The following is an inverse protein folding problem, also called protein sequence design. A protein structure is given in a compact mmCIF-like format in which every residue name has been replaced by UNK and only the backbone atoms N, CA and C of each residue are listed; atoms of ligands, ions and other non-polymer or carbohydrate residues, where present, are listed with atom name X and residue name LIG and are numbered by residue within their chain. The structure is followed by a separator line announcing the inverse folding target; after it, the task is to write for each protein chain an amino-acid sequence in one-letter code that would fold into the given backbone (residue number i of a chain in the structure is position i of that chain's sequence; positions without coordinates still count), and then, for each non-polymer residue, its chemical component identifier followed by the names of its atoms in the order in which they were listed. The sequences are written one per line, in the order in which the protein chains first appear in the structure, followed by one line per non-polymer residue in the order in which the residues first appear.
data_IF_514947843804
#
_entry.id   IF_514947843804
#
_cell.length_a   1.000
_cell.length_b   1.000
_cell.length_c   1.000
_cell.angle_alpha   90.00
_cell.angle_beta   90.00
_cell.angle_gamma   90.00
#
_symmetry.space_group_name_H-M   'P 1'
#
loop_
_entity.id
_entity.type
_entity.pdbx_description
1 polymer ?
#
# COMPACT_ATOMS: atom_id res chain seq x y z
N UNK A 1 50.97 -2.41 -26.54
CA UNK A 1 50.97 -2.48 -25.15
C UNK A 1 50.47 -0.91 -25.12
N UNK A 2 49.23 -1.31 -24.17
CA UNK A 2 48.77 0.83 -23.86
C UNK A 2 47.35 0.47 -23.92
N UNK A 3 46.47 0.03 -23.63
CA UNK A 3 45.19 -0.12 -23.95
C UNK A 3 44.40 0.51 -23.71
N UNK A 4 42.95 0.98 -24.73
CA UNK A 4 42.11 1.62 -25.21
C UNK A 4 41.31 2.44 -24.19
N UNK A 5 41.04 3.43 -24.44
CA UNK A 5 39.76 4.77 -23.82
C UNK A 5 38.55 4.05 -23.41
N UNK A 6 38.82 3.53 -21.82
CA UNK A 6 37.66 2.58 -21.69
C UNK A 6 37.47 3.71 -19.96
N UNK A 7 37.33 4.93 -19.94
CA UNK A 7 37.25 5.06 -18.72
C UNK A 7 35.73 6.51 -18.59
N UNK A 8 35.12 6.60 -19.03
CA UNK A 8 34.31 7.78 -19.41
C UNK A 8 32.65 7.33 -18.94
N UNK A 9 32.47 6.07 -20.05
CA UNK A 9 31.53 5.63 -20.30
C UNK A 9 30.56 4.48 -18.80
N UNK A 10 31.43 4.34 -17.55
CA UNK A 10 31.14 3.67 -16.68
C UNK A 10 30.66 3.92 -15.45
N UNK A 11 30.59 5.43 -15.41
CA UNK A 11 29.96 6.27 -14.58
C UNK A 11 28.60 6.33 -14.12
N UNK A 12 28.33 6.88 -15.62
CA UNK A 12 26.42 7.12 -15.82
C UNK A 12 25.43 5.54 -15.76
N UNK A 13 25.74 4.60 -15.71
CA UNK A 13 25.09 3.27 -15.30
C UNK A 13 25.08 3.19 -14.32
N UNK A 14 26.10 2.89 -13.14
CA UNK A 14 25.84 2.68 -11.41
C UNK A 14 24.83 3.37 -11.09
N UNK A 15 25.03 4.68 -11.16
CA UNK A 15 23.90 5.79 -10.46
C UNK A 15 22.59 5.75 -10.77
N UNK A 16 22.03 5.14 -12.17
CA UNK A 16 20.94 5.09 -12.42
C UNK A 16 19.95 3.71 -12.40
N UNK A 17 20.56 2.54 -11.28
CA UNK A 17 20.32 1.47 -11.67
C UNK A 17 19.87 1.33 -9.89
N UNK A 18 20.24 2.32 -9.02
CA UNK A 18 19.64 2.63 -7.53
C UNK A 18 18.35 3.15 -7.19
N UNK A 19 18.31 4.56 -8.47
CA UNK A 19 16.57 4.57 -8.53
C UNK A 19 15.41 4.10 -9.03
N UNK A 20 16.04 2.97 -9.65
CA UNK A 20 15.31 1.12 -10.38
C UNK A 20 15.14 0.44 -9.17
N UNK A 21 15.20 0.73 -7.65
CA UNK A 21 14.82 0.23 -6.71
C UNK A 21 12.90 -0.11 -6.71
N UNK A 22 12.78 -0.56 -7.53
CA UNK A 22 11.40 -0.62 -7.91
C UNK A 22 10.50 -0.69 -6.31
N UNK A 23 9.49 0.48 -6.39
CA UNK A 23 8.95 0.63 -5.46
C UNK A 23 7.83 -0.43 -5.40
N UNK A 24 7.98 -1.04 -4.11
CA UNK A 24 7.24 -2.64 -3.90
C UNK A 24 5.83 -2.18 -3.99
N UNK A 25 5.22 -2.36 -5.31
CA UNK A 25 3.93 -2.04 -5.13
C UNK A 25 3.14 -2.52 -4.32
N UNK A 26 3.30 -2.35 -2.39
CA UNK A 26 2.69 -3.08 -1.52
C UNK A 26 2.02 -1.94 -0.86
N UNK A 27 0.55 -2.28 -1.14
CA UNK A 27 -0.04 -0.95 -0.32
C UNK A 27 -1.27 -2.20 0.92
N UNK A 28 -0.80 -1.82 2.02
CA UNK A 28 -1.54 -2.22 2.95
C UNK A 28 -3.17 -2.11 2.56
N UNK A 29 -4.57 -2.81 2.49
CA UNK A 29 -5.10 -2.82 1.41
C UNK A 29 -6.18 -2.61 2.46
N UNK A 30 -6.30 -3.69 3.14
CA UNK A 30 -7.34 -3.56 4.83
C UNK A 30 -6.84 -3.94 6.17
N UNK A 31 -7.35 -3.68 7.03
CA UNK A 31 -7.19 -4.84 8.32
C UNK A 31 -8.54 -4.83 8.95
N UNK A 32 -7.87 -6.24 9.31
CA UNK A 32 -9.44 -6.92 9.99
C UNK A 32 -9.20 -6.84 11.47
N UNK A 33 -10.53 -6.64 11.88
CA UNK A 33 -10.24 -7.57 13.58
C UNK A 33 -12.00 -7.35 13.95
N UNK A 34 -11.73 -8.61 15.14
CA UNK A 34 -13.19 -9.16 15.67
C UNK A 34 -13.57 -8.02 16.69
N UNK A 35 -14.63 -7.59 16.56
CA UNK A 35 -15.56 -6.82 17.36
C UNK A 35 -16.63 -7.58 17.84
N UNK A 36 -17.11 -7.11 19.41
CA UNK A 36 -18.12 -7.53 20.05
C UNK A 36 -19.48 -7.44 19.15
N UNK A 37 -19.66 -5.74 18.70
CA UNK A 37 -20.64 -5.63 17.80
C UNK A 37 -20.33 -4.94 16.87
N UNK A 38 -21.02 -5.02 15.83
CA UNK A 38 -20.88 -4.53 14.70
C UNK A 38 -21.70 -3.32 14.51
N UNK A 39 -22.72 -3.20 14.42
CA UNK A 39 -23.02 -1.62 15.12
C UNK A 39 -22.87 -0.42 15.72
N UNK A 40 -22.21 -1.29 16.90
CA UNK A 40 -21.51 -0.46 17.63
C UNK A 40 -20.11 0.30 17.80
N UNK A 41 -19.45 -0.56 16.73
CA UNK A 41 -17.98 -0.22 16.06
C UNK A 41 -18.32 0.60 15.18
N UNK A 42 -19.19 0.15 13.98
CA UNK A 42 -19.49 1.36 13.09
C UNK A 42 -20.27 2.73 13.19
N UNK A 43 -20.26 2.61 14.70
CA UNK A 43 -21.12 4.14 14.92
C UNK A 43 -19.83 4.79 16.01
N UNK A 44 -18.73 4.18 16.32
CA UNK A 44 -17.46 4.63 16.36
C UNK A 44 -16.64 5.46 15.48
N UNK A 45 -16.65 4.07 14.65
CA UNK A 45 -16.07 5.33 13.62
C UNK A 45 -16.41 6.16 12.81
N UNK A 46 -17.79 6.29 12.74
CA UNK A 46 -18.45 7.24 11.76
C UNK A 46 -18.16 8.36 12.89
N UNK A 47 -18.90 8.68 14.10
CA UNK A 47 -19.33 9.49 14.78
C UNK A 47 -18.23 10.25 15.85
N UNK A 48 -16.83 9.13 16.27
CA UNK A 48 -16.15 9.46 17.09
C UNK A 48 -14.71 9.81 16.64
N UNK A 49 -14.35 8.64 15.08
CA UNK A 49 -13.58 9.04 14.61
C UNK A 49 -13.31 9.29 13.04
N UNK A 50 -14.66 9.92 12.68
CA UNK A 50 -14.79 10.66 11.60
C UNK A 50 -14.59 9.78 10.37
N UNK A 51 -14.70 8.41 10.45
CA UNK A 51 -14.56 7.66 9.15
C UNK A 51 -15.94 7.48 8.22
N UNK A 52 -15.69 7.33 6.91
CA UNK A 52 -17.00 7.10 6.02
C UNK A 52 -17.49 5.67 5.68
N UNK A 53 -18.17 4.99 5.93
CA UNK A 53 -18.41 3.36 5.36
C UNK A 53 -18.67 3.37 4.56
N UNK A 54 -17.52 2.78 3.88
CA UNK A 54 -17.28 2.15 2.29
C UNK A 54 -18.82 1.30 2.52
N UNK A 55 -19.41 0.85 0.51
CA UNK A 55 -20.07 0.03 0.22
C UNK A 55 -19.85 -1.25 0.69
N UNK A 56 -21.14 -1.40 1.73
CA UNK A 56 -21.57 -2.76 2.20
C UNK A 56 -21.73 -3.58 0.44
N UNK A 57 -21.39 -4.47 -0.24
CA UNK A 57 -21.58 -5.50 -1.12
C UNK A 57 -23.49 -6.13 -0.66
N UNK A 58 -24.28 -5.74 -1.45
CA UNK A 58 -25.56 -6.22 -1.06
C UNK A 58 -25.44 -8.18 -1.52
N UNK A 59 -24.47 -9.09 -1.29
CA UNK A 59 -24.19 -10.35 -1.38
C UNK A 59 -24.04 -10.65 -0.13
N UNK A 60 -23.89 -9.84 1.07
CA UNK A 60 -23.64 -10.14 2.21
C UNK A 60 -24.99 -10.05 2.98
N UNK A 61 -25.38 -11.84 3.55
CA UNK A 61 -26.91 -11.67 3.98
C UNK A 61 -26.80 -11.79 5.79
N UNK A 62 -25.70 -11.68 5.68
CA UNK A 62 -25.54 -11.65 7.61
C UNK A 62 -25.02 -10.00 8.43
N UNK A 63 -24.92 -10.27 9.42
CA UNK A 63 -24.69 -8.64 10.10
C UNK A 63 -23.62 -8.31 9.79
N UNK A 64 -22.53 -8.86 9.48
CA UNK A 64 -20.91 -7.97 9.49
C UNK A 64 -20.56 -6.61 8.37
N UNK A 65 -19.64 -6.29 9.31
CA UNK A 65 -19.44 -5.04 8.60
C UNK A 65 -18.40 -5.57 7.62
#
# INVERSE_FOLDING_TARGET
MGKEIVNEVVSSVDEKKEMMREMPFLALNHVSFVCKSVTKSVQFYEQVLGFVLIKRPSSFDFEGA
#
